data_IF_487853618674
#
_entry.id   IF_487853618674
#
_cell.length_a   1.000
_cell.length_b   1.000
_cell.length_c   1.000
_cell.angle_alpha   90.00
_cell.angle_beta   90.00
_cell.angle_gamma   90.00
#
_symmetry.space_group_name_H-M   'P 1'
#
loop_
_entity.id
_entity.type
_entity.pdbx_description
1 polymer ?
#
# COMPACT_ATOMS: atom_id res chain seq x y z
N UNK A 1 -58.56 22.87 8.38
CA UNK A 1 -56.79 22.38 7.56
C UNK A 1 -55.99 21.54 8.77
N UNK A 2 -56.09 20.41 8.10
CA UNK A 2 -55.06 19.49 8.81
C UNK A 2 -53.61 20.15 8.45
N UNK A 3 -52.48 19.97 8.91
CA UNK A 3 -51.54 19.74 8.55
C UNK A 3 -51.03 18.09 8.83
N UNK A 4 -51.34 17.25 7.45
CA UNK A 4 -50.73 16.51 6.84
C UNK A 4 -49.45 15.65 7.63
N UNK A 5 -49.76 13.99 7.88
CA UNK A 5 -48.94 13.15 8.18
C UNK A 5 -47.95 13.08 7.10
N UNK A 6 -46.75 12.76 7.89
CA UNK A 6 -45.55 12.35 6.84
C UNK A 6 -44.66 11.36 7.58
N UNK A 7 -44.68 10.25 6.98
CA UNK A 7 -44.12 8.77 7.54
C UNK A 7 -42.91 8.84 7.26
N UNK A 8 -42.49 8.49 8.27
CA UNK A 8 -40.71 7.55 8.27
C UNK A 8 -40.96 6.52 8.97
N UNK A 9 -40.87 5.26 7.88
CA UNK A 9 -40.67 4.38 8.13
C UNK A 9 -39.27 4.19 9.66
N UNK A 10 -39.67 3.18 10.46
CA UNK A 10 -39.78 1.72 10.55
C UNK A 10 -38.90 0.56 10.07
N UNK A 11 -37.51 1.05 10.88
CA UNK A 11 -36.68 0.08 11.14
C UNK A 11 -36.06 -0.26 12.62
N UNK A 12 -36.72 -1.41 12.65
CA UNK A 12 -36.64 -2.27 13.92
C UNK A 12 -34.82 -2.44 14.31
N UNK A 13 -34.85 -2.45 15.36
CA UNK A 13 -33.32 -2.61 15.52
C UNK A 13 -32.60 -3.50 15.26
N UNK A 14 -31.15 -3.61 14.51
CA UNK A 14 -30.88 -4.54 14.20
C UNK A 14 -30.20 -5.84 15.70
N UNK A 15 -30.25 -6.59 15.31
CA UNK A 15 -30.14 -7.72 16.25
C UNK A 15 -28.07 -7.80 16.39
N UNK A 16 -27.92 -7.79 17.88
CA UNK A 16 -26.54 -7.96 17.65
C UNK A 16 -25.66 -9.05 16.90
N UNK A 17 -24.25 -8.37 16.29
CA UNK A 17 -23.85 -9.17 15.23
C UNK A 17 -22.98 -10.53 15.67
N UNK A 18 -23.26 -11.61 15.38
CA UNK A 18 -22.82 -12.89 15.97
C UNK A 18 -21.33 -12.73 15.53
N UNK A 19 -20.51 -12.63 16.14
CA UNK A 19 -19.06 -12.98 16.81
C UNK A 19 -18.48 -13.49 14.67
N UNK A 20 -17.93 -12.65 14.12
CA UNK A 20 -17.57 -12.42 12.84
C UNK A 20 -16.36 -13.46 12.84
N UNK A 21 -16.44 -14.58 11.93
CA UNK A 21 -15.24 -15.43 12.27
C UNK A 21 -13.36 -14.90 11.89
N UNK A 22 -12.94 -14.88 12.91
CA UNK A 22 -11.73 -14.74 13.07
C UNK A 22 -10.64 -15.07 12.08
N UNK A 23 -11.27 -15.81 10.99
CA UNK A 23 -9.83 -15.93 9.85
C UNK A 23 -10.39 -15.06 8.19
N UNK A 24 -9.43 -14.81 7.85
CA UNK A 24 -9.30 -14.14 6.43
C UNK A 24 -10.41 -15.16 5.71
N UNK A 25 -11.19 -14.05 4.87
CA UNK A 25 -12.31 -14.43 3.85
C UNK A 25 -11.79 -14.76 2.91
N UNK A 26 -12.19 -16.06 2.13
CA UNK A 26 -12.07 -16.20 1.29
C UNK A 26 -11.32 -14.83 -0.19
N UNK A 27 -11.92 -14.16 0.42
CA UNK A 27 -11.74 -12.93 -0.79
C UNK A 27 -10.38 -12.22 -0.47
N UNK A 28 -10.21 -12.20 0.99
CA UNK A 28 -8.91 -11.38 1.10
C UNK A 28 -7.52 -12.74 1.03
N UNK A 29 -7.81 -13.93 0.92
CA UNK A 29 -6.48 -14.89 0.76
C UNK A 29 -6.47 -14.94 -0.65
N UNK A 30 -7.79 -14.69 -1.40
CA UNK A 30 -7.34 -14.92 -2.96
C UNK A 30 -6.69 -13.17 -2.50
N UNK A 31 -6.70 -12.36 -2.81
CA UNK A 31 -6.72 -10.80 -2.72
C UNK A 31 -4.73 -11.04 -2.06
N UNK A 32 -4.85 -11.50 -1.35
CA UNK A 32 -2.90 -11.65 -0.66
C UNK A 32 -1.64 -12.69 -2.21
N UNK A 33 -2.81 -13.64 -2.83
CA UNK A 33 -2.27 -14.88 -3.20
C UNK A 33 -2.04 -13.71 -4.77
N UNK A 34 -3.14 -13.08 -5.33
CA UNK A 34 -2.84 -12.25 -6.43
C UNK A 34 -1.71 -10.93 -6.19
N UNK A 35 -1.93 -10.76 -4.65
CA UNK A 35 -0.25 -9.76 -4.64
C UNK A 35 0.58 -10.10 -4.59
N UNK A 36 1.31 -11.20 -3.74
CA UNK A 36 2.39 -12.84 -4.10
C UNK A 36 2.42 -12.98 -5.84
N UNK A 37 1.26 -13.09 -6.36
CA UNK A 37 1.49 -13.17 -7.82
C UNK A 37 2.05 -12.35 -8.96
N UNK A 38 1.85 -11.08 -8.46
CA UNK A 38 2.05 -9.85 -8.90
C UNK A 38 3.57 -9.14 -8.26
N UNK A 39 3.80 -9.11 -7.32
CA UNK A 39 5.22 -8.84 -6.70
C UNK A 39 6.33 -9.52 -7.26
N UNK A 40 6.21 -10.69 -7.57
CA UNK A 40 7.20 -11.84 -7.46
C UNK A 40 7.06 -12.13 -9.08
N UNK A 41 6.02 -11.24 -9.73
CA UNK A 41 6.07 -11.43 -11.44
C UNK A 41 5.36 -12.92 -11.88
N UNK A 42 4.93 -13.80 -11.08
CA UNK A 42 4.18 -14.59 -11.89
C UNK A 42 2.81 -14.09 -12.47
N UNK A 43 2.55 -13.28 -12.36
CA UNK A 43 1.22 -12.45 -13.41
C UNK A 43 2.05 -11.33 -13.89
N UNK A 44 2.63 -11.12 -15.24
CA UNK A 44 3.65 -10.34 -15.72
C UNK A 44 2.93 -8.72 -15.71
N UNK A 45 3.82 -7.99 -15.95
CA UNK A 45 3.11 -6.63 -16.42
C UNK A 45 2.50 -6.82 -17.88
N UNK A 46 1.40 -6.31 -18.14
CA UNK A 46 1.20 -6.05 -19.51
C UNK A 46 -0.22 -7.49 -19.69
N UNK A 47 -0.01 -8.68 -18.86
CA UNK A 47 -0.54 -10.07 -19.12
C UNK A 47 -1.76 -9.60 -18.56
N UNK A 48 -2.80 -10.19 -19.59
CA UNK A 48 -4.33 -10.27 -19.25
C UNK A 48 -4.92 -11.65 -18.49
N UNK A 49 -6.16 -11.79 -17.69
CA UNK A 49 -6.37 -12.77 -16.60
C UNK A 49 -7.74 -12.56 -17.20
N UNK A 50 -8.57 -13.97 -16.88
CA UNK A 50 -9.85 -13.38 -17.13
C UNK A 50 -10.28 -14.17 -15.66
N UNK A 51 -11.42 -13.06 -14.47
CA UNK A 51 -11.89 -14.07 -13.32
C UNK A 51 -12.17 -15.43 -13.48
N UNK A 52 -12.62 -15.55 -14.08
CA UNK A 52 -12.93 -17.77 -14.65
C UNK A 52 -11.39 -18.30 -14.53
N UNK A 53 -10.69 -17.90 -15.40
CA UNK A 53 -9.07 -18.74 -15.33
C UNK A 53 -8.59 -18.35 -14.05
N UNK A 54 -8.43 -17.17 -13.26
CA UNK A 54 -8.07 -16.84 -12.00
C UNK A 54 -8.62 -17.66 -11.10
N UNK A 55 -10.14 -17.75 -11.16
CA UNK A 55 -10.80 -18.59 -10.27
C UNK A 55 -10.30 -20.22 -10.29
N UNK A 56 -9.92 -20.69 -11.20
CA UNK A 56 -9.81 -21.91 -11.54
C UNK A 56 -8.47 -22.25 -10.87
N UNK A 57 -7.49 -21.42 -11.22
CA UNK A 57 -6.26 -21.34 -10.73
C UNK A 57 -5.91 -21.47 -9.01
N UNK A 58 -6.62 -21.02 -8.42
CA UNK A 58 -7.13 -20.92 -6.86
C UNK A 58 -7.91 -21.83 -6.27
N UNK A 59 -8.82 -22.56 -7.24
CA UNK A 59 -9.70 -23.66 -6.33
C UNK A 59 -10.83 -22.81 -6.04
N UNK A 60 -11.00 -21.79 -6.18
CA UNK A 60 -12.59 -21.33 -5.93
C UNK A 60 -13.49 -20.42 -6.87
N UNK A 61 -14.73 -20.16 -6.61
CA UNK A 61 -15.56 -19.27 -7.25
C UNK A 61 -15.03 -17.74 -8.12
N UNK A 62 -15.74 -17.81 -9.33
CA UNK A 62 -15.27 -16.18 -9.65
C UNK A 62 -15.20 -14.93 -9.06
N UNK A 63 -16.52 -15.06 -7.71
CA UNK A 63 -17.00 -14.07 -6.94
C UNK A 63 -15.82 -13.41 -6.13
N UNK A 64 -15.14 -13.76 -5.16
CA UNK A 64 -14.33 -13.57 -4.64
C UNK A 64 -12.65 -13.05 -5.53
N UNK A 65 -12.89 -13.75 -6.45
CA UNK A 65 -11.28 -13.09 -7.73
C UNK A 65 -11.94 -11.91 -8.12
N UNK A 66 -13.20 -11.97 -8.66
CA UNK A 66 -13.80 -10.28 -9.47
C UNK A 66 -13.11 -9.30 -8.30
N UNK A 67 -14.23 -9.62 -7.22
CA UNK A 67 -13.84 -8.47 -6.03
C UNK A 67 -12.71 -8.37 -5.42
N UNK A 68 -11.68 -9.23 -5.17
CA UNK A 68 -10.38 -9.02 -5.12
C UNK A 68 -9.41 -8.16 -6.48
N UNK A 69 -9.72 -8.73 -7.64
CA UNK A 69 -9.27 -7.84 -8.76
C UNK A 69 -10.00 -6.55 -8.69
N UNK A 70 -10.92 -5.99 -8.32
CA UNK A 70 -11.84 -5.05 -8.32
C UNK A 70 -11.29 -4.15 -7.10
N UNK A 71 -10.47 -4.28 -5.98
CA UNK A 71 -9.92 -3.97 -5.29
C UNK A 71 -8.17 -3.52 -5.56
N UNK A 72 -7.88 -4.52 -6.41
CA UNK A 72 -6.41 -4.09 -7.63
C UNK A 72 -6.65 -3.13 -8.22
N UNK A 73 -7.48 -3.14 -8.86
CA UNK A 73 -7.82 -2.20 -9.98
C UNK A 73 -7.65 -0.63 -9.18
N UNK A 74 -8.88 -0.48 -8.26
CA UNK A 74 -8.26 0.46 -7.58
C UNK A 74 -7.25 1.02 -6.69
N UNK A 75 -6.30 -0.29 -6.21
CA UNK A 75 -5.17 -0.19 -6.05
C UNK A 75 -4.12 0.33 -7.21
N UNK A 76 -4.34 0.65 -8.30
CA UNK A 76 -4.09 0.63 -9.45
C UNK A 76 -3.08 -0.48 -9.76
N UNK A 77 -3.12 -1.76 -9.60
CA UNK A 77 -1.97 -2.83 -9.92
C UNK A 77 -2.33 -3.60 -11.04
N UNK A 78 -3.53 -3.69 -11.60
CA UNK A 78 -4.08 -3.65 -12.65
C UNK A 78 -5.58 -2.85 -13.24
N UNK A 79 -5.68 -3.42 -14.10
CA UNK A 79 -6.67 -1.67 -15.44
C UNK A 79 -7.98 -3.09 -15.73
N UNK A 80 -9.61 -2.66 -15.49
CA UNK A 80 -10.50 -3.70 -16.08
C UNK A 80 -10.75 -3.85 -17.48
N UNK A 81 -10.66 -4.70 -17.94
CA UNK A 81 -10.85 -4.74 -19.51
C UNK A 81 -12.43 -5.37 -19.77
N UNK A 82 -13.13 -4.61 -20.49
CA UNK A 82 -14.69 -5.01 -20.38
C UNK A 82 -14.72 -6.43 -20.71
N UNK A 83 -15.39 -7.12 -20.55
CA UNK A 83 -15.89 -8.60 -21.13
C UNK A 83 -14.37 -9.50 -21.58
N UNK A 84 -13.40 -8.92 -20.94
CA UNK A 84 -11.49 -9.58 -21.20
C UNK A 84 -11.23 -9.84 -20.13
N UNK A 85 -11.45 -9.42 -18.62
CA UNK A 85 -11.08 -9.28 -17.40
C UNK A 85 -10.12 -8.60 -17.29
N UNK A 86 -8.70 -8.74 -16.53
CA UNK A 86 -7.85 -7.39 -15.69
C UNK A 86 -6.55 -7.74 -16.58
N UNK A 87 -6.21 -6.55 -16.81
CA UNK A 87 -5.16 -6.33 -17.47
C UNK A 87 -4.02 -5.98 -15.90
N UNK A 88 -2.66 -6.52 -16.20
CA UNK A 88 -1.52 -5.90 -14.84
C UNK A 88 -1.09 -4.90 -15.53
N UNK A 89 -1.08 -3.80 -14.67
CA UNK A 89 -0.50 -2.74 -15.19
C UNK A 89 0.82 -2.49 -15.60
N UNK A 90 1.28 -2.03 -16.61
CA UNK A 90 2.84 -1.95 -16.69
C UNK A 90 3.29 -0.30 -16.31
N UNK A 91 4.51 -0.75 -15.40
CA UNK A 91 4.79 0.76 -15.51
C UNK A 91 7.01 0.41 -16.30
N UNK A 92 7.37 1.67 -16.34
CA UNK A 92 8.14 2.36 -16.48
C UNK A 92 8.98 2.14 -15.69
N UNK A 93 10.65 2.01 -15.84
CA UNK A 93 11.48 2.35 -15.01
C UNK A 93 11.36 4.41 -14.62
N UNK A 94 10.68 5.31 -15.66
CA UNK A 94 10.40 6.63 -16.24
C UNK A 94 9.33 6.77 -15.46
N UNK A 95 8.23 5.99 -15.05
CA UNK A 95 6.96 6.28 -14.85
C UNK A 95 7.33 6.30 -13.01
N UNK A 96 7.89 5.33 -12.66
CA UNK A 96 8.18 5.11 -11.27
C UNK A 96 9.08 6.20 -10.72
N UNK A 97 10.03 7.10 -11.73
CA UNK A 97 10.79 8.02 -11.59
C UNK A 97 9.83 9.68 -10.70
N UNK A 98 8.60 9.30 -11.78
CA UNK A 98 7.62 10.62 -12.04
C UNK A 98 7.36 10.65 -10.59
N UNK A 99 6.80 8.96 -10.33
CA UNK A 99 5.95 8.73 -8.80
C UNK A 99 6.95 9.46 -8.05
N UNK A 100 8.16 8.79 -8.11
CA UNK A 100 9.17 9.48 -6.72
C UNK A 100 9.07 10.66 -6.79
N UNK A 101 9.29 11.42 -7.64
CA UNK A 101 9.50 12.88 -8.00
C UNK A 101 8.06 13.84 -7.10
N UNK A 102 6.84 13.41 -7.59
CA UNK A 102 5.80 13.83 -7.01
C UNK A 102 5.65 13.64 -5.66
N UNK A 103 5.95 12.36 -5.26
CA UNK A 103 6.21 12.10 -3.55
C UNK A 103 7.19 12.47 -3.02
N UNK A 104 8.08 12.74 -3.18
CA UNK A 104 9.13 14.23 -2.96
C UNK A 104 8.65 15.54 -2.64
N UNK A 105 8.15 15.92 -3.59
CA UNK A 105 6.86 17.16 -3.56
C UNK A 105 5.90 17.21 -2.54
N UNK A 106 5.53 15.98 -2.20
CA UNK A 106 4.45 15.44 -1.23
C UNK A 106 4.72 15.57 0.00
N UNK A 107 5.88 14.67 0.51
CA UNK A 107 6.24 13.84 1.68
C UNK A 107 7.43 14.92 2.15
N UNK A 108 8.63 15.42 1.35
CA UNK A 108 9.10 16.24 2.73
C UNK A 108 9.31 17.10 3.03
N UNK A 109 8.27 18.04 2.56
CA UNK A 109 8.08 19.45 3.39
C UNK A 109 7.34 18.93 4.73
N UNK A 110 6.21 17.41 4.43
CA UNK A 110 5.71 17.13 5.71
C UNK A 110 6.57 16.46 6.66
N UNK A 111 7.63 15.80 6.32
CA UNK A 111 8.50 15.20 7.35
C UNK A 111 9.58 16.42 7.53
N UNK A 112 9.57 17.34 7.04
CA UNK A 112 10.41 18.55 7.59
C UNK A 112 9.73 19.25 8.55
N UNK A 113 8.49 19.50 8.66
CA UNK A 113 7.67 20.13 9.52
C UNK A 113 7.13 19.38 10.48
N UNK A 114 7.07 18.03 10.66
CA UNK A 114 7.36 17.37 11.70
C UNK A 114 8.42 17.29 12.28
N UNK A 115 9.66 17.27 12.12
CA UNK A 115 11.16 17.06 12.87
C UNK A 115 11.11 18.39 13.61
N UNK A 116 10.33 19.83 13.04
CA UNK A 116 10.62 20.85 13.63
C UNK A 116 9.39 20.75 15.04
N UNK A 117 8.05 20.26 14.87
CA UNK A 117 6.99 20.04 15.84
C UNK A 117 6.80 18.86 16.69
N UNK A 118 7.10 17.78 16.14
CA UNK A 118 7.10 16.93 17.02
C UNK A 118 8.09 16.19 17.68
N UNK A 119 8.01 16.06 19.23
CA UNK A 119 8.53 16.14 20.51
C UNK A 119 9.42 14.68 19.78
N UNK A 120 10.24 14.69 20.46
CA UNK A 120 11.51 13.41 20.03
C UNK A 120 10.89 11.31 20.53
N UNK A 121 10.02 11.88 21.67
CA UNK A 121 9.45 10.41 21.96
C UNK A 121 8.33 10.00 21.51
N UNK A 122 7.92 10.51 20.21
CA UNK A 122 7.21 10.22 19.38
C UNK A 122 7.23 9.43 17.94
N UNK A 123 8.81 9.60 17.61
CA UNK A 123 9.39 8.71 16.45
C UNK A 123 9.30 7.22 17.54
N UNK A 124 10.06 7.39 18.48
CA UNK A 124 9.86 5.68 19.23
C UNK A 124 8.60 4.93 18.92
N UNK A 125 7.25 5.43 18.85
CA UNK A 125 6.28 4.72 18.63
C UNK A 125 6.14 4.07 17.20
N UNK A 126 7.28 4.74 16.47
CA UNK A 126 7.03 4.11 14.71
C UNK A 126 8.23 3.22 14.83
N UNK A 127 9.08 3.12 15.49
CA UNK A 127 10.00 2.01 15.75
C UNK A 127 9.65 0.40 15.55
N UNK A 128 8.37 0.42 16.05
CA UNK A 128 7.72 -1.32 15.63
C UNK A 128 7.33 -1.65 14.34
N UNK A 129 7.13 -0.21 13.26
CA UNK A 129 6.88 0.14 12.02
C UNK A 129 8.11 -0.18 11.22
N UNK A 130 9.00 0.46 11.87
CA UNK A 130 10.64 0.04 11.26
C UNK A 130 10.89 -1.12 11.32
N UNK A 131 10.96 -1.64 12.57
CA UNK A 131 11.60 -3.14 12.39
C UNK A 131 10.67 -4.07 11.64
N UNK A 132 9.19 -3.90 11.81
CA UNK A 132 8.71 -4.96 10.58
C UNK A 132 8.82 -4.97 9.17
N UNK A 133 9.46 -3.92 8.71
CA UNK A 133 9.78 -3.70 7.66
C UNK A 133 11.83 -4.36 7.22
N UNK A 134 12.03 -4.46 8.68
CA UNK A 134 14.00 -4.67 8.51
C UNK A 134 13.78 -6.72 8.47
N UNK A 135 12.12 -7.16 9.64
CA UNK A 135 11.74 -8.59 9.52
C UNK A 135 11.39 -9.03 8.21
N UNK A 136 10.49 -8.28 7.78
CA UNK A 136 9.71 -8.86 6.21
C UNK A 136 10.96 -8.93 5.12
N UNK A 137 12.11 -7.89 5.06
CA UNK A 137 13.04 -7.99 4.15
C UNK A 137 13.76 -8.57 4.25
N UNK A 138 14.21 -9.10 5.82
CA UNK A 138 14.91 -10.13 5.98
C UNK A 138 14.71 -11.60 6.18
N UNK A 139 13.48 -12.02 5.54
CA UNK A 139 12.39 -12.99 5.04
C UNK A 139 13.09 -13.28 3.63
N UNK A 140 12.93 -11.80 3.20
CA UNK A 140 12.95 -11.96 1.93
C UNK A 140 11.07 -12.36 1.47
N UNK A 141 10.25 -11.81 1.89
CA UNK A 141 8.99 -11.45 2.05
C UNK A 141 8.49 -9.93 1.70
N UNK A 142 8.36 -10.14 0.08
CA UNK A 142 7.92 -8.92 -0.88
C UNK A 142 6.91 -8.63 -0.33
N UNK A 143 5.52 -9.09 0.33
CA UNK A 143 3.88 -8.89 0.17
C UNK A 143 3.99 -8.65 1.75
N UNK A 144 4.92 -9.01 2.58
CA UNK A 144 4.54 -8.24 3.71
C UNK A 144 5.98 -7.12 3.96
N UNK A 145 6.44 -6.73 2.80
CA UNK A 145 7.04 -5.76 3.35
C UNK A 145 6.36 -4.74 2.55
N UNK A 146 5.96 -4.99 1.18
CA UNK A 146 4.77 -3.70 0.65
C UNK A 146 4.60 -3.44 1.63
N UNK A 147 3.39 -4.34 2.45
CA UNK A 147 2.37 -3.58 3.49
C UNK A 147 3.24 -2.79 4.87
N UNK A 148 4.77 -3.27 5.30
CA UNK A 148 4.95 -3.09 6.66
C UNK A 148 5.63 -1.53 5.87
N UNK A 149 6.31 -1.61 4.72
CA UNK A 149 6.50 0.44 4.48
C UNK A 149 5.87 0.77 4.29
N UNK A 150 4.34 0.50 3.60
CA UNK A 150 3.11 1.59 3.50
C UNK A 150 2.88 1.49 4.88
N UNK A 151 2.16 0.72 5.70
CA UNK A 151 2.23 0.97 7.12
C UNK A 151 3.44 2.03 7.56
N UNK A 152 4.14 2.03 7.51
CA UNK A 152 5.79 3.07 8.37
C UNK A 152 5.28 4.35 7.70
N UNK A 153 4.75 4.56 6.26
CA UNK A 153 5.08 5.95 5.44
C UNK A 153 3.38 6.54 6.09
N UNK A 154 2.59 5.86 6.51
CA UNK A 154 1.08 6.10 7.04
C UNK A 154 1.20 6.85 8.08
N UNK A 155 1.99 6.39 8.93
CA UNK A 155 2.19 6.14 10.44
C UNK A 155 3.00 7.63 10.57
N UNK A 156 3.83 7.71 9.93
CA UNK A 156 4.72 8.35 10.24
C UNK A 156 4.32 9.88 9.24
N UNK A 157 3.40 10.06 8.19
CA UNK A 157 2.57 11.02 7.62
C UNK A 157 1.40 11.06 8.50
N UNK A 158 1.09 10.54 9.21
CA UNK A 158 -0.36 10.74 9.84
C UNK A 158 0.00 11.42 11.01
N UNK A 159 0.78 11.39 11.38
CA UNK A 159 1.68 12.80 12.51
C UNK A 159 0.77 14.00 12.50
N UNK A 160 1.27 14.53 10.77
CA UNK A 160 0.87 15.53 10.77
C UNK A 160 -0.73 16.09 10.98
N UNK A 161 -1.47 14.82 10.81
CA UNK A 161 -2.81 15.06 11.04
C UNK A 161 -3.63 15.62 9.80
N UNK A 162 -2.68 15.65 8.98
CA UNK A 162 -3.65 15.92 7.46
C UNK A 162 -4.11 14.70 6.99
N UNK A 163 -5.15 14.33 6.65
CA UNK A 163 -5.60 12.99 6.09
C UNK A 163 -5.67 12.54 4.29
N UNK A 164 -5.94 13.84 3.87
CA UNK A 164 -5.50 14.61 2.88
C UNK A 164 -4.39 13.93 2.37
N UNK A 165 -3.42 14.45 2.99
CA UNK A 165 -1.72 14.11 2.36
C UNK A 165 -1.45 12.76 2.27
N UNK A 166 -2.07 12.24 3.64
CA UNK A 166 -2.20 10.49 3.78
C UNK A 166 -2.56 9.76 2.67
N UNK A 167 -3.70 10.22 2.31
CA UNK A 167 -4.33 9.54 1.20
C UNK A 167 -3.44 9.74 0.02
N UNK A 168 -3.08 10.88 -0.14
CA UNK A 168 -2.60 10.96 -1.41
C UNK A 168 -1.12 10.03 -1.55
N UNK A 169 -0.11 10.59 -0.80
CA UNK A 169 1.20 10.09 -0.31
C UNK A 169 0.88 8.38 -0.46
N UNK A 170 -0.12 7.52 0.06
CA UNK A 170 -0.61 6.18 -0.08
C UNK A 170 -1.08 5.61 -1.22
N UNK A 171 -1.77 6.67 -1.82
CA UNK A 171 -1.83 5.95 -3.68
C UNK A 171 -1.18 5.85 -4.24
N UNK A 172 0.01 7.58 -4.23
CA UNK A 172 1.24 7.55 -4.57
C UNK A 172 2.39 5.86 -4.31
N UNK A 173 2.52 5.86 -3.15
CA UNK A 173 3.46 4.70 -2.81
C UNK A 173 2.76 2.82 -2.87
N UNK A 174 1.73 2.72 -3.08
CA UNK A 174 0.69 1.57 -3.62
C UNK A 174 1.52 1.69 -5.21
N UNK A 175 1.11 2.45 -5.70
CA UNK A 175 1.43 2.56 -7.23
C UNK A 175 2.97 2.44 -7.41
N UNK A 176 3.85 3.24 -6.63
CA UNK A 176 5.55 3.06 -6.34
C UNK A 176 6.21 1.22 -6.30
N UNK A 177 5.01 0.65 -5.57
CA UNK A 177 5.51 -0.78 -5.41
C UNK A 177 5.51 -1.93 -6.06
N UNK A 178 4.83 -1.46 -7.57
CA UNK A 178 4.74 -2.63 -8.05
C UNK A 178 6.11 -2.58 -9.58
N UNK A 179 6.46 -3.92 -9.27
CA UNK A 179 7.49 -4.20 -10.41
C UNK A 179 7.72 -3.83 -12.07
N UNK A 180 8.58 -2.50 -12.29
CA UNK A 180 8.65 -2.49 -13.71
C UNK A 180 8.31 -3.06 -14.37
N UNK A 181 8.26 -3.02 -15.86
CA UNK A 181 8.30 -3.69 -16.92
C UNK A 181 9.79 -4.21 -17.42
N UNK A 182 10.12 -5.53 -17.26
CA UNK A 182 11.64 -5.83 -17.83
C UNK A 182 12.88 -5.25 -16.61
N UNK A 183 12.11 -5.26 -15.32
CA UNK A 183 13.05 -4.68 -14.13
C UNK A 183 13.68 -6.30 -14.15
N UNK A 184 15.29 -6.04 -14.32
CA UNK A 184 16.39 -7.12 -13.77
C UNK A 184 16.64 -7.03 -12.29
N UNK A 185 16.59 -8.23 -12.07
CA UNK A 185 16.90 -8.15 -10.44
C UNK A 185 17.84 -7.42 -10.04
N UNK A 186 19.00 -7.42 -10.27
CA UNK A 186 20.21 -6.56 -10.26
C UNK A 186 20.50 -5.33 -9.81
N UNK A 187 19.42 -4.40 -10.66
CA UNK A 187 19.29 -3.22 -10.69
C UNK A 187 18.97 -2.41 -9.61
N UNK A 188 17.82 -2.88 -8.52
CA UNK A 188 17.55 -2.33 -7.61
C UNK A 188 18.27 -2.86 -6.03
N UNK A 189 18.15 -1.43 -5.26
CA UNK A 189 18.78 -1.79 -3.88
C UNK A 189 18.00 -3.16 -2.94
N UNK A 190 18.74 -4.14 -2.29
CA UNK A 190 18.23 -4.97 -1.93
C UNK A 190 16.67 -4.30 -0.65
N UNK A 191 15.47 -5.28 -0.68
CA UNK A 191 14.75 -4.72 0.25
C UNK A 191 15.10 -4.84 1.86
N UNK A 192 16.31 -5.39 2.15
CA UNK A 192 17.21 -4.98 3.24
C UNK A 192 17.97 -3.62 3.23
N UNK A 193 18.43 -2.90 1.81
CA UNK A 193 19.06 -1.87 1.75
C UNK A 193 18.02 -0.92 2.33
N UNK A 194 16.68 -0.86 1.28
CA UNK A 194 15.72 0.20 1.72
C UNK A 194 15.35 0.16 3.05
N UNK A 195 14.85 -1.24 3.82
CA UNK A 195 14.44 -1.20 4.86
C UNK A 195 14.99 -0.41 6.19
N UNK A 196 16.59 -0.76 5.92
CA UNK A 196 17.46 0.00 6.52
C UNK A 196 17.18 1.44 6.84
N UNK A 197 16.90 2.07 5.63
CA UNK A 197 16.33 3.54 5.68
C UNK A 197 15.46 3.98 6.36
N UNK A 198 14.32 2.92 6.55
CA UNK A 198 13.37 3.74 7.73
C UNK A 198 14.13 3.93 9.18
N UNK A 199 14.98 2.63 9.41
CA UNK A 199 15.17 2.55 11.00
C UNK A 199 16.37 4.18 10.98
N UNK A 200 17.55 4.82 10.01
CA UNK A 200 18.00 5.51 9.82
C UNK A 200 17.18 7.11 9.85
N UNK A 201 15.58 7.26 9.62
CA UNK A 201 15.29 8.04 9.57
C UNK A 201 14.67 8.36 10.97
N UNK A 202 14.14 7.39 11.57
CA UNK A 202 14.00 7.52 12.90
C UNK A 202 14.52 7.97 13.76
N UNK A 203 15.65 7.68 13.68
CA UNK A 203 17.65 7.59 14.64
C UNK A 203 17.55 9.22 13.97
N UNK A 204 17.28 9.74 12.71
CA UNK A 204 17.85 10.90 12.57
C UNK A 204 16.92 12.10 13.07
N UNK A 205 15.43 11.88 12.87
CA UNK A 205 14.46 12.45 13.43
C UNK A 205 14.38 12.69 14.65
N UNK A 206 14.85 11.59 15.72
CA UNK A 206 14.56 11.66 17.37
C UNK A 206 15.95 12.06 17.76
N UNK A 207 17.33 12.38 16.98
CA UNK A 207 18.38 13.30 17.05
C UNK A 207 18.18 14.56 16.66
N UNK A 208 17.01 15.03 15.88
CA UNK A 208 17.00 16.47 15.50
C UNK A 208 18.19 16.99 14.35
N UNK A 209 19.16 15.80 13.65
CA UNK A 209 19.76 15.56 12.86
C UNK A 209 18.88 15.94 11.11
N UNK A 210 19.73 16.41 10.22
CA UNK A 210 19.09 17.02 9.07
C UNK A 210 18.61 15.76 8.34
N UNK A 211 17.62 15.50 8.03
CA UNK A 211 16.38 14.47 7.42
C UNK A 211 16.92 14.64 6.23
N UNK A 212 16.53 16.05 5.44
CA UNK A 212 16.03 15.69 4.07
C UNK A 212 16.73 14.85 3.17
N UNK A 213 18.51 14.95 3.34
CA UNK A 213 19.09 14.05 2.57
C UNK A 213 18.95 12.27 2.68
N UNK A 214 18.66 12.31 3.42
CA UNK A 214 17.91 10.53 3.72
C UNK A 214 16.26 10.52 3.57
N UNK A 215 16.00 11.29 3.57
CA UNK A 215 14.19 11.19 3.24
C UNK A 215 14.24 11.09 1.48
N UNK A 216 15.07 11.86 1.05
CA UNK A 216 15.22 12.48 -0.96
C UNK A 216 15.94 10.73 -0.73
N UNK A 217 16.86 10.22 -0.58
CA UNK A 217 17.68 9.19 -0.74
C UNK A 217 16.86 7.71 -0.33
N UNK A 218 16.01 8.04 0.19
CA UNK A 218 14.73 7.00 0.49
C UNK A 218 13.89 6.69 -0.35
N UNK A 219 13.23 7.89 -0.90
CA UNK A 219 12.03 8.05 -1.51
C UNK A 219 12.31 7.58 -3.87
N UNK A 220 14.17 8.09 -3.46
CA UNK A 220 14.68 7.54 -4.74
C UNK A 220 14.97 6.09 -5.08
N UNK A 221 14.91 5.36 -3.96
CA UNK A 221 15.28 3.94 -4.13
C UNK A 221 14.00 2.91 -3.32
N UNK A 222 12.75 4.00 -3.65
CA UNK A 222 11.40 3.06 -3.37
C UNK A 222 11.74 1.58 -4.10
N UNK A 223 11.46 0.70 -3.83
CA UNK A 223 11.73 -1.02 -4.24
C UNK A 223 10.64 -1.61 -5.12
#
# INVERSE_FOLDING_TARGET
MDPVASPHAGWAPLPAPRRMPERLSVREQVLDELRDALLTGELPPGSVHSGPALAARYGVSATPVREAMALLAREGAVEVLPNRGFRVVCRTERDLAQIAEVRMLVEIPVVLDLARAVPAARWDELVPLADATVAAAAAGDRVSYAEADRAFHRALLGLAGNPHVVAVADDLHRRAQWPPVGAAPARRPTLRAHAAHHTALLTALSAATPTEPLFRAHLAICP
#
